data_IF_539662348436
#
_entry.id   IF_539662348436
#
_cell.length_a   1.000
_cell.length_b   1.000
_cell.length_c   1.000
_cell.angle_alpha   90.00
_cell.angle_beta   90.00
_cell.angle_gamma   90.00
#
_symmetry.space_group_name_H-M   'P 1'
#
loop_
_entity.id
_entity.type
_entity.pdbx_description
1 polymer ?
#
# COMPACT_ATOMS: atom_id res chain seq x y z
N UNK A 1 10.45 22.39 17.83
CA UNK A 1 9.47 23.32 18.29
C UNK A 1 8.00 22.60 18.11
N UNK A 2 8.04 22.60 16.47
CA UNK A 2 6.68 21.79 16.20
C UNK A 2 7.10 20.41 16.16
N UNK A 3 7.86 19.71 16.27
CA UNK A 3 7.82 18.16 16.46
C UNK A 3 6.86 17.42 17.69
N UNK A 4 6.99 18.37 18.62
CA UNK A 4 5.70 17.62 19.34
C UNK A 4 4.73 17.61 18.97
N UNK A 5 4.02 18.59 18.45
CA UNK A 5 2.92 18.65 17.67
C UNK A 5 2.40 17.69 16.87
N UNK A 6 3.45 17.05 15.54
CA UNK A 6 3.73 16.31 14.88
C UNK A 6 3.52 15.23 15.48
N UNK A 7 4.36 15.15 16.37
CA UNK A 7 3.90 13.46 17.39
C UNK A 7 2.86 13.05 17.77
N UNK A 8 1.96 14.45 18.13
CA UNK A 8 1.12 14.54 18.60
C UNK A 8 0.10 13.89 17.33
N UNK A 9 0.07 14.43 16.43
CA UNK A 9 -1.02 14.07 14.95
C UNK A 9 -0.52 12.79 14.94
N UNK A 10 0.56 11.86 15.16
CA UNK A 10 1.12 10.75 14.62
C UNK A 10 0.17 9.99 15.58
N UNK A 11 0.15 10.05 17.14
CA UNK A 11 -0.16 9.46 17.92
C UNK A 11 -2.05 8.87 17.75
N UNK A 12 -2.34 10.12 17.08
CA UNK A 12 -3.84 9.76 17.02
C UNK A 12 -4.02 9.06 15.12
N UNK A 13 -3.02 8.57 14.87
CA UNK A 13 -3.07 8.10 13.56
C UNK A 13 -2.23 6.90 13.36
N UNK A 14 -2.49 5.92 12.25
CA UNK A 14 -1.82 4.72 12.57
C UNK A 14 -0.47 5.27 11.69
N UNK A 15 0.52 5.10 12.05
CA UNK A 15 2.12 5.13 11.66
C UNK A 15 2.10 4.89 10.19
N UNK A 16 2.67 6.21 9.33
CA UNK A 16 2.78 5.74 8.03
C UNK A 16 4.81 5.52 7.60
N UNK A 17 4.94 4.79 7.05
CA UNK A 17 6.32 4.22 6.73
C UNK A 17 6.63 4.45 5.07
N UNK A 18 7.39 5.23 5.02
CA UNK A 18 8.05 5.44 3.88
C UNK A 18 9.00 4.48 2.87
N UNK A 19 7.71 3.62 1.84
CA UNK A 19 9.01 2.36 0.68
C UNK A 19 9.16 3.38 -0.36
N UNK A 20 9.56 2.49 -1.05
CA UNK A 20 9.43 2.85 -2.87
C UNK A 20 9.59 1.62 -3.51
N UNK A 21 9.10 0.70 -2.54
CA UNK A 21 9.02 -1.28 -3.63
C UNK A 21 7.87 -1.25 -4.65
N UNK A 22 8.25 -1.74 -5.70
CA UNK A 22 6.99 -1.94 -6.74
C UNK A 22 6.06 -2.95 -6.25
N UNK A 23 5.20 -2.51 -6.57
CA UNK A 23 3.72 -3.11 -6.06
C UNK A 23 3.05 -3.29 -7.96
N UNK A 24 2.10 -3.93 -7.51
CA UNK A 24 0.67 -4.55 -8.60
C UNK A 24 -0.82 -3.84 -7.82
N UNK A 25 -1.40 -3.09 -8.72
CA UNK A 25 -3.02 -3.11 -8.62
C UNK A 25 -3.69 -3.69 -9.73
N UNK A 26 -4.96 -4.32 -9.42
CA UNK A 26 -5.62 -4.87 -10.63
C UNK A 26 -6.80 -5.19 -9.54
N UNK A 27 -7.91 -5.12 -10.71
CA UNK A 27 -9.38 -5.38 -10.62
C UNK A 27 -9.30 -7.17 -10.38
N UNK A 28 -10.15 -7.49 -9.54
CA UNK A 28 -9.96 -8.96 -9.62
C UNK A 28 -10.94 -9.98 -10.56
N UNK A 29 -12.36 -8.92 -11.46
CA UNK A 29 -12.47 -9.31 -12.37
C UNK A 29 -11.94 -9.62 -13.69
N UNK A 30 -10.87 -8.47 -13.96
CA UNK A 30 -10.14 -8.76 -15.06
C UNK A 30 -8.63 -9.36 -14.98
N UNK A 31 -8.05 -9.54 -14.16
CA UNK A 31 -7.25 -10.82 -13.77
C UNK A 31 -7.17 -11.99 -15.12
N UNK A 32 -6.28 -11.98 -15.56
CA UNK A 32 -4.98 -11.78 -15.57
C UNK A 32 -4.45 -10.26 -16.01
N UNK A 33 -5.72 -10.04 -17.02
CA UNK A 33 -6.03 -8.17 -17.35
C UNK A 33 -5.50 -7.55 -16.66
N UNK A 34 -5.35 -6.09 -16.83
CA UNK A 34 -5.37 -4.78 -16.08
C UNK A 34 -4.89 -4.73 -15.18
N UNK A 35 -3.45 -5.37 -15.25
CA UNK A 35 -2.29 -5.02 -13.95
C UNK A 35 -2.05 -4.18 -13.99
N UNK A 36 -1.85 -3.16 -12.96
CA UNK A 36 -1.29 -1.73 -12.99
C UNK A 36 0.12 -1.45 -12.39
N UNK A 37 1.06 -1.10 -12.50
CA UNK A 37 2.24 -0.73 -11.79
C UNK A 37 2.25 0.05 -10.93
N UNK A 38 2.58 -0.22 -9.73
CA UNK A 38 2.98 1.80 -9.00
C UNK A 38 3.92 1.33 -7.94
N UNK A 39 4.47 2.35 -7.68
CA UNK A 39 5.65 2.10 -6.63
C UNK A 39 4.85 2.82 -5.41
N UNK A 40 5.23 1.62 -4.32
CA UNK A 40 4.47 2.09 -3.01
C UNK A 40 5.43 3.32 -2.00
N UNK A 41 4.40 4.57 -2.28
CA UNK A 41 5.07 5.38 -1.28
C UNK A 41 5.17 5.54 0.41
N UNK A 42 4.13 4.93 0.89
CA UNK A 42 3.51 4.68 2.14
C UNK A 42 2.50 3.88 2.37
N UNK A 43 2.99 3.26 3.32
CA UNK A 43 2.37 1.95 4.65
C UNK A 43 2.56 2.39 5.78
N UNK A 44 0.67 1.79 6.18
CA UNK A 44 0.71 2.06 7.83
C UNK A 44 0.04 0.48 7.75
N UNK A 45 -0.36 0.04 9.44
CA UNK A 45 -1.17 -1.29 9.24
C UNK A 45 -2.93 -0.95 8.62
N UNK A 46 -3.10 0.13 8.49
CA UNK A 46 -4.61 0.35 7.80
C UNK A 46 -4.66 0.50 6.25
N UNK A 47 -4.01 1.03 5.45
CA UNK A 47 -3.43 1.63 4.67
C UNK A 47 -2.60 1.73 3.55
N UNK A 48 -1.90 2.40 2.27
CA UNK A 48 -1.21 2.42 1.64
C UNK A 48 -1.74 3.69 0.94
N UNK A 49 -0.25 4.21 0.26
CA UNK A 49 -0.54 5.08 -1.19
C UNK A 49 0.63 5.20 -2.31
N UNK A 50 0.07 5.15 -2.85
CA UNK A 50 1.15 4.25 -4.33
C UNK A 50 0.80 5.55 -5.89
N UNK A 51 1.89 5.50 -6.25
CA UNK A 51 1.97 6.35 -7.28
C UNK A 51 2.32 5.47 -8.43
N UNK A 52 1.33 5.54 -9.85
CA UNK A 52 1.44 4.68 -11.18
C UNK A 52 2.14 5.11 -11.95
N UNK A 53 2.89 3.75 -12.10
CA UNK A 53 4.17 4.38 -13.50
C UNK A 53 4.00 4.70 -14.86
N UNK A 54 1.96 4.09 -15.43
CA UNK A 54 1.54 4.73 -15.99
C UNK A 54 0.15 5.28 -15.53
N UNK A 55 -0.42 5.27 -16.84
CA UNK A 55 -2.09 5.41 -16.71
C UNK A 55 -3.36 4.51 -16.24
N UNK A 56 -3.53 4.66 -14.77
CA UNK A 56 -4.54 4.13 -14.32
C UNK A 56 -5.91 5.21 -14.21
N UNK A 57 -7.00 4.56 -13.86
CA UNK A 57 -7.98 5.37 -13.80
C UNK A 57 -9.46 4.52 -12.92
N UNK A 58 -9.33 4.94 -11.62
CA UNK A 58 -10.14 4.21 -10.49
C UNK A 58 -11.01 4.97 -9.68
N UNK A 59 -11.89 4.57 -8.87
CA UNK A 59 -12.98 5.68 -8.45
C UNK A 59 -12.23 5.32 -7.06
N UNK A 60 -13.17 6.26 -6.14
CA UNK A 60 -13.58 6.10 -4.40
C UNK A 60 -14.46 5.22 -4.09
N UNK A 61 -14.12 4.36 -3.94
CA UNK A 61 -15.08 3.03 -3.12
C UNK A 61 -14.80 1.87 -3.67
N UNK A 62 -14.04 1.87 -4.99
CA UNK A 62 -14.06 0.61 -5.58
C UNK A 62 -12.81 -0.05 -5.11
N UNK A 63 -13.32 -1.37 -5.62
CA UNK A 63 -12.37 -2.74 -4.31
C UNK A 63 -11.38 -3.09 -5.54
N UNK A 64 -10.29 -3.32 -4.83
CA UNK A 64 -9.24 -3.69 -5.50
C UNK A 64 -8.07 -4.75 -5.12
N UNK A 65 -7.32 -5.59 -5.96
CA UNK A 65 -6.34 -6.27 -5.22
C UNK A 65 -5.01 -5.73 -5.29
N UNK A 66 -4.36 -5.33 -4.37
CA UNK A 66 -3.03 -5.04 -3.86
C UNK A 66 -2.16 -6.05 -3.86
N UNK A 67 -0.88 -6.12 -4.44
CA UNK A 67 0.30 -7.37 -4.96
C UNK A 67 1.40 -6.76 -4.60
N UNK A 68 1.72 -7.00 -3.16
CA UNK A 68 3.18 -6.50 -2.90
C UNK A 68 4.12 -7.62 -2.99
N UNK A 69 5.49 -7.47 -3.62
CA UNK A 69 6.55 -8.31 -3.94
C UNK A 69 7.22 -8.21 -2.91
N UNK A 70 7.53 -9.21 -2.02
CA UNK A 70 8.07 -9.15 -0.43
C UNK A 70 9.79 -9.55 -0.74
N UNK A 71 10.33 -9.91 -1.56
CA UNK A 71 11.42 -9.87 -2.00
C UNK A 71 12.41 -8.62 -1.75
N UNK A 72 11.86 -7.12 -1.73
CA UNK A 72 12.38 -6.09 -1.09
C UNK A 72 12.74 -6.09 0.24
N UNK A 73 11.86 -6.59 0.99
CA UNK A 73 11.56 -6.36 2.55
C UNK A 73 12.83 -7.90 2.87
N UNK A 74 13.66 -8.60 2.41
CA UNK A 74 14.36 -9.70 2.57
C UNK A 74 13.18 -10.95 3.04
N UNK A 75 12.09 -11.11 2.51
CA UNK A 75 11.15 -12.69 2.58
C UNK A 75 11.32 -13.04 1.37
N UNK A 76 11.59 -14.35 1.43
CA UNK A 76 12.06 -15.21 0.33
C UNK A 76 10.48 -16.35 -0.38
N UNK A 77 9.64 -16.18 0.66
CA UNK A 77 8.75 -17.06 1.06
C UNK A 77 7.11 -16.59 1.46
N UNK A 78 6.11 -16.17 1.28
CA UNK A 78 6.12 -16.10 -0.28
C UNK A 78 6.42 -15.45 -1.11
N UNK A 79 6.31 -15.36 -2.14
CA UNK A 79 7.06 -14.23 -3.17
C UNK A 79 6.44 -13.23 -3.26
N UNK A 80 5.44 -12.66 -2.93
CA UNK A 80 4.21 -12.04 -3.20
C UNK A 80 2.88 -12.14 -1.55
N UNK A 81 2.33 -11.51 -1.62
CA UNK A 81 0.95 -11.21 -0.74
C UNK A 81 -0.03 -10.22 -1.72
N UNK A 82 -1.24 -10.46 -1.73
CA UNK A 82 -2.28 -10.23 -2.62
C UNK A 82 -3.29 -9.54 -1.25
N UNK A 83 -3.60 -8.56 -1.36
CA UNK A 83 -4.29 -7.69 -0.51
C UNK A 83 -5.61 -7.05 -0.76
N UNK A 84 -6.78 -7.67 -0.52
CA UNK A 84 -8.30 -7.03 -0.89
C UNK A 84 -7.74 -5.72 -0.40
N UNK A 85 -8.42 -4.62 -1.32
CA UNK A 85 -7.68 -2.93 -0.64
C UNK A 85 -9.13 -2.21 -1.20
N UNK A 86 -9.91 -1.25 -0.33
CA UNK A 86 -10.48 -0.08 -1.47
C UNK A 86 -10.36 1.07 -1.98
N UNK A 87 -10.46 1.98 -2.38
CA UNK A 87 -9.96 2.83 -2.85
C UNK A 87 -10.60 4.02 -1.81
N UNK A 88 -9.74 5.19 -1.30
CA UNK A 88 -9.99 6.13 -0.58
C UNK A 88 -10.45 7.58 -1.23
N UNK A 89 -8.88 7.27 -2.08
CA UNK A 89 -8.71 8.93 -2.69
C UNK A 89 -8.24 8.49 -4.12
N UNK A 90 -8.41 9.29 -5.52
CA UNK A 90 -7.50 9.00 -6.60
C UNK A 90 -7.20 10.44 -7.06
N UNK A 91 -5.82 11.03 -7.57
CA UNK A 91 -5.60 12.17 -7.53
C UNK A 91 -4.91 11.59 -9.20
N UNK A 92 -5.65 12.03 -10.30
CA UNK A 92 -5.40 11.82 -11.83
C UNK A 92 -4.43 12.31 -11.90
N UNK A 93 -4.68 13.58 -11.79
CA UNK A 93 -2.92 14.46 -12.49
C UNK A 93 -1.71 13.90 -11.67
N UNK A 94 -1.61 13.25 -10.74
CA UNK A 94 -0.20 13.02 -9.90
C UNK A 94 -0.25 11.31 -10.61
N UNK A 95 -1.05 10.65 -10.37
CA UNK A 95 -1.32 9.15 -10.37
C UNK A 95 -1.10 8.23 -9.15
N UNK A 96 -1.55 9.10 -8.28
CA UNK A 96 -1.48 8.58 -6.77
C UNK A 96 -2.72 8.16 -6.36
N UNK A 97 -2.70 7.22 -5.50
CA UNK A 97 -4.05 6.75 -4.95
C UNK A 97 -3.65 6.14 -3.78
N UNK A 98 -4.47 6.17 -2.61
CA UNK A 98 -4.86 5.85 -1.38
C UNK A 98 -6.04 5.10 -1.18
N UNK A 99 -5.56 3.98 -0.25
CA UNK A 99 -6.80 2.99 0.24
C UNK A 99 -6.80 2.25 1.60
N UNK A 100 -7.28 1.63 1.50
CA UNK A 100 -7.53 0.55 3.34
C UNK A 100 -7.42 -0.42 2.77
N UNK A 101 -6.59 -1.61 3.60
CA UNK A 101 -6.85 -2.84 3.27
C UNK A 101 -8.01 -3.38 4.16
N UNK A 102 -8.32 -4.48 2.95
CA UNK A 102 -10.00 -4.74 3.51
C UNK A 102 -9.26 -6.07 4.04
N UNK A 103 -8.68 -6.70 4.31
CA UNK A 103 -8.48 -8.32 5.19
C UNK A 103 -7.89 -7.96 6.49
N UNK A 104 -8.94 -9.12 6.91
CA UNK A 104 -9.04 -9.25 8.75
C UNK A 104 -7.63 -10.43 9.12
N UNK A 105 -7.21 -11.05 7.57
CA UNK A 105 -6.10 -12.19 7.84
C UNK A 105 -4.93 -11.65 9.15
N UNK A 106 -4.88 -12.37 9.56
CA UNK A 106 -3.31 -11.92 10.45
C UNK A 106 -2.23 -12.10 9.66
N UNK A 107 -2.16 -12.95 9.04
CA UNK A 107 -0.69 -13.33 8.35
C UNK A 107 -0.43 -12.10 7.40
N UNK A 108 -1.82 -11.84 6.65
CA UNK A 108 -1.22 -9.72 6.23
C UNK A 108 -0.91 -8.76 6.93
N UNK A 109 -1.55 -8.99 8.34
CA UNK A 109 -1.13 -8.09 9.02
C UNK A 109 0.40 -8.27 9.95
N UNK A 110 1.06 -9.66 9.64
CA UNK A 110 2.16 -9.65 10.18
C UNK A 110 2.96 -9.02 9.07
N UNK A 111 2.50 -9.49 7.95
CA UNK A 111 3.43 -8.94 6.86
C UNK A 111 3.29 -7.46 6.14
N UNK A 112 2.48 -7.37 6.59
CA UNK A 112 2.50 -5.48 6.83
C UNK A 112 3.88 -4.55 7.98
N UNK A 113 3.50 -5.40 8.80
CA UNK A 113 3.91 -5.07 9.46
C UNK A 113 5.74 -5.19 9.63
N UNK A 114 5.82 -6.21 9.11
CA UNK A 114 7.42 -6.59 8.21
C UNK A 114 7.95 -5.79 7.55
N UNK A 115 6.96 -5.42 6.42
CA UNK A 115 7.19 -4.14 5.95
C UNK A 115 7.71 -2.93 6.21
N UNK A 116 6.70 -2.41 7.11
CA UNK A 116 7.18 -1.23 7.88
C UNK A 116 8.22 -1.45 8.77
N UNK A 117 8.60 -2.66 9.22
CA UNK A 117 9.38 -2.59 10.36
C UNK A 117 10.84 -2.18 9.35
N UNK A 118 10.99 -3.20 7.69
CA UNK A 118 12.38 -2.96 6.87
C UNK A 118 12.52 -1.82 6.35
N UNK A 119 11.61 -1.01 6.37
CA UNK A 119 11.22 0.25 5.61
C UNK A 119 11.96 1.24 6.05
N UNK A 120 11.48 1.00 8.16
CA UNK A 120 12.00 1.96 8.90
C UNK A 120 13.23 1.98 8.90
N UNK A 121 13.97 0.26 8.69
CA UNK A 121 15.37 -0.14 8.86
C UNK A 121 16.31 0.87 8.10
N UNK A 122 15.68 1.23 6.86
CA UNK A 122 16.63 1.62 6.05
C UNK A 122 16.69 3.44 6.12
#
# INVERSE_FOLDING_TARGET
LDHSKDKNESNNRAERVISHALVEMRRLSWWPFGIKSAVLLDVSENGFKIEFTGKADYSQGEQLVLSIPLSPFGISAPRAISIPVEVVWFDKEKMRCGGIFKNNDPAVVIFVRKIMEVSKGI
#
